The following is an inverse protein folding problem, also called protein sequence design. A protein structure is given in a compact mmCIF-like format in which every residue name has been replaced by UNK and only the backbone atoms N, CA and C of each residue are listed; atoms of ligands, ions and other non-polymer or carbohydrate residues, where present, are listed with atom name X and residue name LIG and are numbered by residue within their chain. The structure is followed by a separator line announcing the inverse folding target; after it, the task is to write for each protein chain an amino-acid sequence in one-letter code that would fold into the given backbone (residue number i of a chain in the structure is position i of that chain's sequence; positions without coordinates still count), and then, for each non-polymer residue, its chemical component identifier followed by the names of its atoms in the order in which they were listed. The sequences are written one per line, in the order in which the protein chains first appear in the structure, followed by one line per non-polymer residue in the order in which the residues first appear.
data_IF_006966099474
#
_entry.id   IF_006966099474
#
_cell.length_a   1.000
_cell.length_b   1.000
_cell.length_c   1.000
_cell.angle_alpha   90.00
_cell.angle_beta   90.00
_cell.angle_gamma   90.00
#
_symmetry.space_group_name_H-M   'P 1'
#
loop_
_entity.id
_entity.type
_entity.pdbx_description
1 polymer ?
#
# COMPACT_ATOMS: atom_id res chain seq x y z
N UNK A 1 47.11 -32.41 -40.53
CA UNK A 1 48.09 -31.40 -41.28
C UNK A 1 47.42 -31.17 -42.48
N UNK A 2 47.37 -29.86 -42.95
CA UNK A 2 47.13 -28.86 -43.98
C UNK A 2 45.90 -27.94 -44.06
N UNK A 3 45.58 -26.74 -43.84
CA UNK A 3 44.99 -25.31 -43.18
C UNK A 3 44.49 -24.58 -43.59
N UNK A 4 44.19 -23.24 -43.60
CA UNK A 4 44.09 -21.77 -44.16
C UNK A 4 43.26 -21.48 -43.30
N UNK A 5 43.26 -20.08 -43.01
CA UNK A 5 44.02 -18.88 -43.43
C UNK A 5 43.92 -17.51 -42.92
N UNK A 6 45.23 -16.54 -43.51
CA UNK A 6 44.82 -15.23 -42.63
C UNK A 6 43.84 -14.51 -43.43
N UNK A 7 43.21 -13.21 -42.63
CA UNK A 7 43.94 -11.82 -42.62
C UNK A 7 43.53 -10.91 -43.64
N UNK A 8 43.23 -9.80 -43.75
CA UNK A 8 43.12 -8.62 -42.61
C UNK A 8 42.33 -7.40 -43.40
N UNK A 9 41.78 -6.39 -42.81
CA UNK A 9 41.28 -4.98 -43.66
C UNK A 9 42.29 -4.17 -44.29
N UNK A 10 42.35 -2.89 -44.27
CA UNK A 10 42.18 -2.12 -44.34
C UNK A 10 40.68 -0.58 -45.28
N UNK A 11 40.01 0.46 -44.34
CA UNK A 11 39.20 1.54 -44.51
C UNK A 11 40.06 2.44 -45.94
N UNK A 12 39.65 4.18 -45.66
CA UNK A 12 38.35 4.97 -46.00
C UNK A 12 38.81 6.26 -47.03
N UNK A 13 37.23 6.76 -47.67
CA UNK A 13 37.82 8.15 -48.35
C UNK A 13 36.56 9.09 -48.47
N UNK A 14 35.78 10.08 -48.08
CA UNK A 14 34.87 11.02 -48.23
C UNK A 14 35.95 11.82 -49.11
N UNK A 15 35.07 13.53 -49.54
CA UNK A 15 33.72 13.31 -50.01
C UNK A 15 33.44 14.22 -51.47
N UNK A 16 32.15 14.85 -51.29
CA UNK A 16 31.75 16.15 -52.53
C UNK A 16 31.57 15.88 -53.89
N UNK A 17 30.27 16.27 -54.18
CA UNK A 17 29.54 16.95 -54.73
C UNK A 17 28.37 17.07 -55.25
N UNK A 18 26.49 18.16 -54.28
CA UNK A 18 26.17 18.63 -55.39
C UNK A 18 25.75 18.82 -56.58
N UNK A 19 24.00 18.92 -56.62
CA UNK A 19 23.12 20.05 -57.44
C UNK A 19 21.43 19.12 -57.11
N UNK A 20 21.10 20.24 -57.33
CA UNK A 20 19.58 20.47 -56.67
C UNK A 20 18.45 20.13 -58.00
N UNK A 21 17.27 20.03 -57.55
CA UNK A 21 15.98 21.18 -58.04
C UNK A 21 14.95 20.17 -57.66
N UNK A 22 13.92 21.25 -57.40
CA UNK A 22 11.93 20.83 -57.51
C UNK A 22 10.68 20.20 -56.07
N UNK A 23 10.69 21.35 -55.82
CA UNK A 23 9.04 21.22 -55.11
C UNK A 23 8.07 21.15 -55.66
N UNK A 24 7.05 20.73 -55.20
CA UNK A 24 6.12 21.53 -54.99
C UNK A 24 4.99 20.90 -54.06
N UNK A 25 4.36 22.02 -53.15
CA UNK A 25 3.63 21.94 -51.92
C UNK A 25 2.41 21.06 -51.93
N UNK A 26 2.07 20.30 -51.05
CA UNK A 26 0.71 20.01 -50.64
C UNK A 26 -0.14 20.22 -48.91
N UNK A 27 -1.13 20.74 -48.52
CA UNK A 27 -1.21 21.28 -47.70
C UNK A 27 -2.01 20.07 -46.68
N UNK A 28 -1.85 20.37 -45.65
CA UNK A 28 -2.28 19.09 -44.43
C UNK A 28 -1.97 19.21 -43.47
N UNK A 29 -2.31 20.88 -42.58
CA UNK A 29 -2.72 20.67 -41.10
C UNK A 29 -3.66 19.43 -40.61
N UNK A 30 -2.97 18.53 -40.11
CA UNK A 30 -3.59 17.75 -39.15
C UNK A 30 -3.53 17.56 -37.66
N UNK A 31 -4.75 17.71 -37.08
CA UNK A 31 -4.71 18.44 -35.87
C UNK A 31 -4.27 16.69 -34.88
N UNK A 32 -2.86 17.42 -34.44
CA UNK A 32 -2.16 16.64 -33.31
C UNK A 32 -2.92 17.13 -31.69
N UNK A 33 -3.92 17.62 -31.29
CA UNK A 33 -4.40 18.39 -30.17
C UNK A 33 -5.55 17.50 -29.57
N UNK A 34 -6.15 16.53 -29.93
CA UNK A 34 -7.21 15.86 -29.52
C UNK A 34 -6.82 14.97 -28.41
N UNK A 35 -5.19 14.25 -27.99
CA UNK A 35 -5.15 13.02 -27.42
C UNK A 35 -4.56 13.40 -26.34
N UNK A 36 -3.68 14.47 -26.10
CA UNK A 36 -2.93 15.53 -25.00
C UNK A 36 -4.54 16.34 -23.93
N UNK A 37 -5.28 16.47 -24.21
CA UNK A 37 -6.59 17.30 -23.71
C UNK A 37 -7.41 16.13 -23.22
N UNK A 38 -7.40 15.03 -23.37
CA UNK A 38 -7.88 13.59 -23.18
C UNK A 38 -7.39 12.79 -22.16
N UNK A 39 -6.08 12.72 -22.11
CA UNK A 39 -5.43 12.63 -20.60
C UNK A 39 -5.40 13.39 -19.61
N UNK A 40 -4.77 14.39 -20.32
CA UNK A 40 -5.08 15.39 -19.02
C UNK A 40 -6.63 15.57 -18.28
N UNK A 41 -8.06 15.42 -18.88
CA UNK A 41 -9.09 15.02 -18.41
C UNK A 41 -9.15 14.17 -17.75
N UNK A 42 -8.64 12.27 -17.82
CA UNK A 42 -8.51 11.47 -17.11
C UNK A 42 -7.60 11.61 -16.26
N UNK A 43 -6.29 12.08 -15.81
CA UNK A 43 -5.92 12.23 -14.66
C UNK A 43 -6.27 13.63 -13.86
N UNK A 44 -7.25 14.29 -14.39
CA UNK A 44 -8.14 15.42 -13.51
C UNK A 44 -9.29 14.47 -12.63
N UNK A 45 -9.92 13.63 -13.80
CA UNK A 45 -11.12 12.93 -13.20
C UNK A 45 -10.70 11.84 -11.91
N UNK A 46 -9.32 11.11 -12.14
CA UNK A 46 -8.54 9.99 -11.30
C UNK A 46 -7.95 11.05 -10.43
N UNK A 47 -7.09 12.39 -10.04
CA UNK A 47 -7.05 13.21 -8.55
C UNK A 47 -8.36 13.45 -8.25
N UNK A 48 -9.49 13.85 -9.02
CA UNK A 48 -10.77 13.86 -8.47
C UNK A 48 -11.42 13.00 -7.14
N UNK A 49 -11.20 11.93 -8.06
CA UNK A 49 -11.73 10.54 -7.23
C UNK A 49 -11.18 10.39 -6.42
N UNK A 50 -9.65 9.99 -6.27
CA UNK A 50 -8.67 9.95 -5.10
C UNK A 50 -9.00 10.85 -3.84
N UNK A 51 -9.86 12.21 -4.00
CA UNK A 51 -10.18 13.01 -2.97
C UNK A 51 -11.33 12.24 -2.56
N UNK A 52 -12.62 12.00 -3.07
CA UNK A 52 -13.59 11.72 -3.07
C UNK A 52 -13.92 10.51 -3.07
N UNK A 53 -12.83 9.28 -2.76
CA UNK A 53 -12.99 7.85 -2.49
C UNK A 53 -12.15 7.55 -1.23
N UNK A 54 -12.25 6.39 -0.45
CA UNK A 54 -11.86 6.28 0.65
C UNK A 54 -12.00 6.63 1.81
N UNK A 55 -13.33 7.31 2.12
CA UNK A 55 -13.21 8.24 3.57
C UNK A 55 -14.10 7.00 4.44
N UNK A 56 -13.96 6.04 4.38
CA UNK A 56 -14.56 4.94 5.48
C UNK A 56 -13.63 3.97 5.33
N UNK A 57 -12.91 3.32 6.53
CA UNK A 57 -12.07 2.37 6.69
C UNK A 57 -12.18 1.05 6.26
N UNK A 58 -11.68 -0.08 5.56
CA UNK A 58 -11.93 -1.04 4.99
C UNK A 58 -12.57 -1.96 5.91
N UNK A 59 -13.52 -2.59 4.94
CA UNK A 59 -14.42 -3.49 6.56
C UNK A 59 -13.46 -4.53 6.86
N UNK A 60 -12.51 -5.13 6.57
CA UNK A 60 -12.05 -6.50 6.96
C UNK A 60 -11.47 -5.68 8.15
N UNK A 61 -10.86 -4.89 8.36
CA UNK A 61 -10.30 -3.61 9.73
C UNK A 61 -10.92 -3.97 11.14
N UNK A 62 -12.26 -4.41 10.95
CA UNK A 62 -13.27 -4.96 12.04
C UNK A 62 -12.62 -6.30 12.63
N UNK A 63 -12.97 -5.80 13.30
CA UNK A 63 -12.47 -7.60 14.54
C UNK A 63 -14.13 -7.93 14.15
N UNK A 64 -13.44 -9.71 13.48
CA UNK A 64 -14.73 -10.44 13.33
C UNK A 64 -15.60 -10.58 14.44
N UNK A 65 -15.43 -10.67 15.33
CA UNK A 65 -15.91 -11.16 16.87
C UNK A 65 -16.74 -10.17 17.42
N UNK A 66 -16.15 -8.70 17.48
CA UNK A 66 -16.95 -7.54 18.01
C UNK A 66 -17.51 -6.78 17.04
N UNK A 67 -17.18 -7.18 15.62
CA UNK A 67 -17.58 -6.17 14.84
C UNK A 67 -16.64 -4.64 14.66
N UNK A 68 -16.26 -4.28 15.91
CA UNK A 68 -15.58 -3.00 15.86
C UNK A 68 -14.21 -2.60 14.85
N UNK A 69 -14.62 -1.69 14.63
CA UNK A 69 -13.12 -1.13 14.25
C UNK A 69 -11.79 -1.42 15.01
N UNK A 70 -10.42 -2.31 14.59
CA UNK A 70 -9.67 -2.40 15.31
C UNK A 70 -8.59 -1.14 15.64
N UNK A 71 -8.50 -0.67 16.80
CA UNK A 71 -7.46 0.35 17.00
C UNK A 71 -6.11 0.54 15.95
N UNK A 72 -5.41 1.49 15.22
CA UNK A 72 -4.56 1.85 15.21
C UNK A 72 -3.32 2.04 15.84
N UNK A 73 -2.27 1.52 15.66
CA UNK A 73 -1.61 0.59 14.33
C UNK A 73 -1.90 -0.78 14.57
N UNK A 74 -2.58 -1.63 13.78
CA UNK A 74 -3.76 -3.00 13.65
C UNK A 74 -2.87 -4.25 14.85
N UNK A 75 -1.32 -3.42 14.74
CA UNK A 75 -0.23 -4.44 14.73
C UNK A 75 -0.46 -4.57 16.00
N UNK A 76 -0.40 -3.46 16.54
CA UNK A 76 -0.52 -2.92 18.24
C UNK A 76 -1.97 -4.02 18.66
N UNK A 77 -3.06 -4.23 17.96
CA UNK A 77 -4.55 -4.03 18.71
C UNK A 77 -5.25 -4.90 17.91
N UNK A 78 -3.93 -6.35 17.41
CA UNK A 78 -5.13 -7.16 17.22
C UNK A 78 -3.68 -8.32 16.88
N UNK A 79 -4.47 -9.59 16.30
CA UNK A 79 -3.14 -11.21 16.01
C UNK A 79 -4.01 -11.51 14.98
N UNK A 80 -3.38 -11.13 13.76
CA UNK A 80 -3.69 -12.28 12.60
C UNK A 80 -3.58 -13.69 12.87
N UNK A 81 -4.81 -14.58 12.10
CA UNK A 81 -4.52 -15.62 12.79
C UNK A 81 -4.45 -16.85 11.21
N UNK A 82 -3.40 -17.31 11.45
CA UNK A 82 -3.49 -17.73 10.26
C UNK A 82 -4.53 -19.46 9.96
N UNK A 83 -5.02 -19.75 10.45
CA UNK A 83 -5.85 -20.32 9.82
C UNK A 83 -6.72 -19.73 9.15
N UNK A 84 -7.42 -18.62 9.26
CA UNK A 84 -8.51 -18.12 8.87
C UNK A 84 -7.84 -16.40 7.93
N UNK A 85 -6.72 -16.16 7.84
CA UNK A 85 -6.60 -14.97 7.70
C UNK A 85 -7.33 -13.93 7.89
N UNK A 86 -7.79 -13.75 9.37
CA UNK A 86 -8.72 -12.58 10.00
C UNK A 86 -8.07 -11.94 11.50
N UNK A 87 -7.75 -10.52 11.61
CA UNK A 87 -7.30 -10.06 12.31
C UNK A 87 -8.25 -10.26 13.82
N UNK A 88 -8.33 -10.62 14.82
CA UNK A 88 -8.87 -10.66 15.73
C UNK A 88 -8.35 -9.64 16.63
N UNK A 89 -8.98 -8.74 17.26
CA UNK A 89 -8.41 -7.44 18.28
C UNK A 89 -8.34 -8.30 19.66
N UNK A 90 -7.09 -8.10 20.46
CA UNK A 90 -6.29 -8.45 21.95
C UNK A 90 -7.99 -8.46 22.66
N UNK A 91 -8.49 -7.75 22.68
CA UNK A 91 -9.94 -7.72 23.77
C UNK A 91 -10.58 -9.05 23.30
N UNK A 92 -10.85 -9.26 22.03
CA UNK A 92 -11.52 -10.24 21.89
C UNK A 92 -11.02 -11.85 21.97
N UNK A 93 -9.48 -11.66 21.93
CA UNK A 93 -8.39 -12.98 22.24
C UNK A 93 -8.40 -13.02 23.51
N UNK A 94 -8.24 -12.11 24.88
CA UNK A 94 -8.52 -12.24 26.06
C UNK A 94 -9.42 -12.95 26.63
N UNK A 95 -10.72 -12.36 26.03
CA UNK A 95 -12.12 -12.41 26.81
C UNK A 95 -12.43 -14.36 25.86
N UNK A 96 -11.88 -15.09 24.91
CA UNK A 96 -11.95 -16.60 24.55
C UNK A 96 -10.95 -16.63 25.20
N UNK A 97 -10.19 -16.58 25.87
CA UNK A 97 -9.07 -16.80 26.74
C UNK A 97 -9.68 -17.56 28.52
N UNK A 98 -10.12 -16.46 28.32
CA UNK A 98 -11.10 -16.33 30.19
C UNK A 98 -12.01 -17.69 29.31
N UNK A 99 -12.71 -17.96 28.41
CA UNK A 99 -13.81 -19.13 28.42
C UNK A 99 -12.89 -20.26 28.14
N UNK A 100 -11.74 -20.43 28.25
CA UNK A 100 -10.90 -22.02 28.14
C UNK A 100 -10.53 -22.16 26.69
N UNK A 101 -10.77 -20.59 25.80
CA UNK A 101 -10.50 -21.30 24.01
C UNK A 101 -8.77 -20.76 24.50
N UNK A 102 -7.69 -21.24 24.50
CA UNK A 102 -6.24 -21.16 24.83
C UNK A 102 -5.27 -21.87 23.30
N UNK A 103 -5.76 -23.07 22.61
CA UNK A 103 -5.18 -23.55 21.70
C UNK A 103 -5.85 -23.09 20.62
N UNK A 104 -6.71 -22.67 20.75
CA UNK A 104 -7.37 -22.31 19.35
C UNK A 104 -7.94 -21.00 18.97
N UNK A 105 -7.53 -20.43 17.49
CA UNK A 105 -8.26 -19.49 17.24
C UNK A 105 -9.57 -18.95 17.53
N UNK A 106 -9.81 -17.65 18.14
CA UNK A 106 -11.12 -17.54 19.09
C UNK A 106 -12.20 -17.65 17.82
N UNK A 107 -12.01 -17.08 16.33
CA UNK A 107 -13.28 -16.79 15.54
C UNK A 107 -13.37 -18.50 14.72
N UNK A 108 -11.77 -19.22 14.04
CA UNK A 108 -12.30 -20.54 13.18
C UNK A 108 -12.49 -21.34 14.12
N UNK A 109 -12.10 -21.50 15.23
CA UNK A 109 -12.08 -22.47 16.54
C UNK A 109 -10.53 -23.79 15.92
N UNK A 110 -10.03 -23.45 14.80
CA UNK A 110 -8.98 -24.34 14.60
C UNK A 110 -7.72 -23.91 15.53
N UNK A 111 -7.25 -25.61 15.87
CA UNK A 111 -6.17 -25.19 16.71
C UNK A 111 -4.89 -24.23 16.70
N UNK A 112 -4.22 -23.70 17.00
CA UNK A 112 -2.85 -23.10 16.46
C UNK A 112 -1.90 -23.36 16.00
N UNK A 113 -1.29 -23.20 15.65
CA UNK A 113 0.15 -23.74 14.85
C UNK A 113 0.90 -24.44 16.22
N UNK A 114 1.87 -24.86 16.13
CA UNK A 114 2.87 -25.28 16.97
C UNK A 114 4.28 -25.19 16.95
N UNK A 115 4.05 -24.77 15.90
CA UNK A 115 5.49 -24.18 15.26
C UNK A 115 4.97 -23.85 13.68
N UNK A 116 6.72 -23.11 13.35
CA UNK A 116 6.37 -22.34 12.21
C UNK A 116 6.00 -23.22 11.02
N UNK A 117 6.83 -24.25 10.73
CA UNK A 117 6.53 -25.29 9.66
C UNK A 117 4.85 -25.27 9.09
N UNK A 118 4.38 -25.85 10.42
CA UNK A 118 2.53 -25.81 10.77
C UNK A 118 1.65 -24.45 10.04
N UNK A 119 2.26 -22.88 10.63
CA UNK A 119 2.08 -21.91 10.48
C UNK A 119 2.35 -21.96 8.78
N UNK A 120 3.34 -22.13 7.96
CA UNK A 120 3.36 -22.22 6.55
C UNK A 120 2.85 -23.12 5.54
N UNK A 121 2.57 -23.83 6.27
CA UNK A 121 1.80 -25.39 5.79
C UNK A 121 0.46 -24.41 5.46
N UNK A 122 -0.18 -24.06 6.43
CA UNK A 122 -1.60 -23.70 6.74
C UNK A 122 -1.84 -22.03 5.72
N UNK A 123 -1.16 -21.15 5.31
CA UNK A 123 -0.75 -19.95 4.88
C UNK A 123 -0.82 -20.68 3.49
N UNK A 124 0.37 -21.96 2.76
CA UNK A 124 0.06 -22.48 1.19
C UNK A 124 -1.41 -22.98 1.07
N UNK A 125 -2.04 -23.98 1.78
CA UNK A 125 -3.31 -24.36 2.03
C UNK A 125 -3.95 -23.12 1.40
N UNK A 126 -3.81 -21.79 2.03
CA UNK A 126 -5.22 -20.78 1.46
C UNK A 126 -4.47 -19.96 0.17
N UNK A 127 -3.55 -19.81 -0.19
CA UNK A 127 -2.50 -19.66 -1.34
C UNK A 127 -3.23 -20.34 -2.60
N UNK A 128 -3.20 -21.60 -2.17
CA UNK A 128 -4.10 -22.49 -2.86
C UNK A 128 -4.86 -22.43 -3.94
N UNK A 129 -5.84 -21.83 -2.40
CA UNK A 129 -7.13 -21.57 -3.00
C UNK A 129 -7.27 -19.38 -3.52
N UNK A 130 -6.42 -19.45 -3.75
CA UNK A 130 -6.15 -17.56 -4.15
C UNK A 130 -6.74 -16.90 -3.08
N UNK A 131 -6.56 -17.07 -1.66
CA UNK A 131 -6.68 -16.25 -0.80
C UNK A 131 -5.76 -15.37 -0.54
N UNK A 132 -6.18 -13.80 -1.32
CA UNK A 132 -5.20 -12.42 -1.15
C UNK A 132 -4.17 -12.22 0.00
N UNK A 133 -4.89 -12.68 1.46
CA UNK A 133 -4.30 -11.92 2.34
C UNK A 133 -3.46 -13.46 2.74
N UNK A 134 -3.83 -14.23 2.11
CA UNK A 134 -2.42 -15.06 2.72
C UNK A 134 -1.33 -15.30 1.89
N UNK A 135 -1.74 -15.21 0.32
CA UNK A 135 -0.55 -14.32 -0.67
C UNK A 135 0.20 -13.04 -0.11
N UNK A 136 0.04 -12.47 0.08
CA UNK A 136 0.50 -10.70 0.96
C UNK A 136 1.18 -11.65 2.12
N UNK A 137 0.40 -12.85 2.93
CA UNK A 137 1.29 -13.32 4.15
C UNK A 137 2.41 -14.15 4.04
N UNK A 138 2.38 -14.84 3.07
CA UNK A 138 3.57 -15.30 2.34
C UNK A 138 4.38 -14.43 1.67
N UNK A 139 4.22 -13.18 0.62
CA UNK A 139 4.74 -12.49 0.22
C UNK A 139 6.06 -11.61 1.20
N UNK A 140 5.28 -11.78 2.93
CA UNK A 140 5.90 -10.91 3.86
C UNK A 140 7.10 -11.67 4.65
N UNK A 141 6.92 -12.95 4.14
CA UNK A 141 7.83 -14.55 5.10
C UNK A 141 8.79 -14.77 3.97
N UNK A 142 8.75 -13.56 2.95
CA UNK A 142 10.00 -13.74 2.03
C UNK A 142 10.82 -12.47 2.15
N UNK A 143 9.98 -11.34 2.51
CA UNK A 143 10.94 -9.71 2.91
C UNK A 143 11.29 -10.10 4.01
N UNK A 144 10.74 -10.77 5.47
CA UNK A 144 11.29 -11.01 6.37
C UNK A 144 12.34 -12.31 6.41
N UNK A 145 13.51 -12.41 7.47
CA UNK A 145 13.84 -14.01 8.07
C UNK A 145 13.15 -14.53 8.71
N UNK A 146 12.16 -14.15 9.10
CA UNK A 146 11.38 -15.02 9.74
C UNK A 146 10.91 -16.54 8.91
N UNK A 147 10.84 -17.90 9.59
CA UNK A 147 10.52 -18.89 8.87
C UNK A 147 11.56 -19.51 8.16
N UNK A 148 12.76 -19.21 8.46
CA UNK A 148 14.20 -19.85 7.24
C UNK A 148 14.49 -19.90 6.64
N UNK A 149 13.58 -18.56 5.44
CA UNK A 149 13.48 -18.52 4.25
C UNK A 149 14.71 -17.16 3.94
N UNK A 150 15.67 -17.24 2.88
CA UNK A 150 16.34 -16.30 2.54
C UNK A 150 15.63 -15.35 2.06
N UNK A 151 16.20 -14.03 2.62
CA UNK A 151 15.11 -12.69 2.14
C UNK A 151 15.30 -12.82 0.48
N UNK A 152 14.24 -12.52 0.12
CA UNK A 152 13.90 -12.86 -1.61
C UNK A 152 12.92 -11.94 -1.96
N UNK A 153 13.70 -10.63 -1.91
CA UNK A 153 12.28 -9.38 -2.31
C UNK A 153 11.58 -9.71 -3.97
N UNK A 154 12.40 -10.02 -4.43
CA UNK A 154 11.82 -10.34 -6.00
C UNK A 154 10.57 -11.18 -6.07
N UNK A 155 10.94 -12.02 -4.87
CA UNK A 155 9.54 -13.33 -5.00
C UNK A 155 8.63 -12.51 -4.11
N UNK A 156 9.09 -11.64 -3.07
CA UNK A 156 7.79 -10.88 -1.89
C UNK A 156 7.00 -10.42 -2.98
N UNK A 157 7.92 -9.18 -3.29
CA UNK A 157 7.40 -8.39 -4.68
C UNK A 157 6.16 -9.11 -5.89
N UNK A 158 6.95 -10.28 -6.13
CA UNK A 158 5.96 -10.89 -6.81
C UNK A 158 4.20 -11.62 -6.56
N UNK A 159 4.63 -11.93 -5.19
CA UNK A 159 3.21 -12.63 -4.28
C UNK A 159 2.48 -11.35 -4.01
N UNK A 160 3.16 -10.13 -3.25
CA UNK A 160 2.04 -9.09 -3.22
C UNK A 160 1.49 -8.33 -4.29
N UNK A 161 1.88 -8.38 -5.23
CA UNK A 161 1.64 -8.29 -6.95
C UNK A 161 0.33 -8.81 -7.22
N UNK A 162 0.37 -9.88 -6.98
CA UNK A 162 -0.66 -10.94 -7.02
C UNK A 162 -1.69 -10.63 -6.27
N UNK A 163 -1.09 -10.55 -4.62
CA UNK A 163 -2.13 -10.28 -3.67
C UNK A 163 -2.70 -9.01 -3.91
N UNK A 164 -2.62 -8.08 -4.48
CA UNK A 164 -3.14 -6.75 -4.84
C UNK A 164 -3.87 -6.72 -5.86
N UNK A 165 -3.55 -7.57 -6.92
CA UNK A 165 -4.63 -8.07 -8.41
C UNK A 165 -5.64 -8.64 -7.82
N UNK A 166 -5.90 -9.62 -6.90
CA UNK A 166 -6.95 -10.22 -5.97
C UNK A 166 -7.53 -9.22 -4.72
N UNK A 167 -6.79 -8.11 -4.79
CA UNK A 167 -7.64 -7.01 -4.12
C UNK A 167 -7.12 -6.90 -2.76
N UNK A 168 -5.62 -7.37 -1.84
CA UNK A 168 -5.55 -7.11 -0.88
C UNK A 168 -5.15 -5.26 -0.96
N UNK A 169 -5.44 -4.83 0.08
CA UNK A 169 -4.70 -3.50 0.16
C UNK A 169 -3.55 -3.49 1.66
N UNK A 170 -3.51 -4.41 1.95
CA UNK A 170 -1.95 -4.64 2.46
C UNK A 170 -1.03 -4.56 1.47
N UNK A 171 -1.37 -5.43 0.71
CA UNK A 171 -0.60 -5.48 -0.30
C UNK A 171 -0.23 -4.14 -1.44
N UNK A 172 -1.30 -3.76 -1.79
CA UNK A 172 -0.85 -2.48 -2.74
C UNK A 172 -0.46 -1.44 -1.76
N UNK A 173 -0.05 -1.47 -0.38
CA UNK A 173 0.39 -0.57 0.69
C UNK A 173 1.98 -1.00 0.70
N UNK A 174 2.15 -2.27 1.28
CA UNK A 174 3.42 -2.76 1.33
C UNK A 174 4.00 -2.69 -0.49
N UNK A 175 3.77 -2.67 -1.66
CA UNK A 175 4.40 -2.67 -2.87
C UNK A 175 4.56 -0.78 -2.95
N UNK A 176 3.78 -0.34 -2.17
CA UNK A 176 3.77 1.38 -2.29
C UNK A 176 4.79 1.61 -1.23
N UNK A 177 5.65 1.28 -0.46
CA UNK A 177 6.33 1.31 0.71
C UNK A 177 7.69 0.88 -0.08
N UNK A 178 7.85 -0.49 -1.08
CA UNK A 178 8.92 -1.22 -1.34
C UNK A 178 9.32 -0.29 -2.55
N UNK A 179 8.72 0.00 -3.36
CA UNK A 179 9.25 1.07 -4.96
C UNK A 179 9.29 2.71 -4.19
N UNK A 180 8.91 2.90 -3.13
CA UNK A 180 8.85 4.90 -2.78
C UNK A 180 10.73 4.66 -2.02
N UNK A 181 10.66 3.18 -0.87
CA UNK A 181 12.27 3.45 -0.49
C UNK A 181 13.09 2.92 -1.06
N UNK A 182 12.89 2.21 -1.82
CA UNK A 182 13.93 1.04 -2.78
C UNK A 182 15.57 0.78 -2.53
N UNK A 183 15.49 -0.24 -0.57
CA UNK A 183 16.06 -0.44 0.17
C UNK A 183 17.33 -1.86 -0.48
N UNK A 184 16.19 -2.64 -1.32
CA UNK A 184 16.71 -3.65 -2.00
C UNK A 184 16.05 -3.86 -3.53
N UNK A 185 15.76 -2.73 -4.03
CA UNK A 185 15.00 -2.53 -5.21
C UNK A 185 15.10 -1.22 -5.74
N UNK A 186 15.15 -0.99 -7.54
CA UNK A 186 15.39 0.01 -7.54
C UNK A 186 14.27 1.15 -7.67
N UNK A 187 14.48 2.03 -6.83
CA UNK A 187 13.45 3.05 -6.19
C UNK A 187 12.67 3.91 -7.53
N UNK A 188 11.14 3.66 -7.48
CA UNK A 188 10.76 4.12 -8.26
C UNK A 188 9.20 4.70 -7.32
N UNK A 189 9.65 6.11 -7.23
CA UNK A 189 8.79 6.12 -6.13
C UNK A 189 6.79 6.62 -7.09
N UNK A 190 7.12 6.63 -8.36
CA UNK A 190 5.58 7.55 -9.15
C UNK A 190 4.99 6.20 -8.78
N UNK A 191 5.70 4.69 -9.51
CA UNK A 191 4.86 3.70 -9.17
C UNK A 191 4.40 3.29 -7.44
N UNK A 192 5.32 3.17 -6.94
CA UNK A 192 4.85 2.99 -5.23
C UNK A 192 3.62 4.18 -4.68
N UNK A 193 3.53 5.10 -5.08
CA UNK A 193 2.56 6.43 -5.08
C UNK A 193 0.99 5.60 -5.81
N UNK A 194 1.47 4.93 -7.02
CA UNK A 194 0.26 4.69 -7.29
C UNK A 194 -0.30 3.23 -6.94
N UNK A 195 0.08 2.71 -6.17
CA UNK A 195 -0.30 1.44 -5.39
C UNK A 195 -0.98 2.06 -4.16
N UNK A 196 -0.53 3.07 -3.48
CA UNK A 196 -1.28 3.78 -2.58
C UNK A 196 -2.13 4.40 -2.55
N UNK A 197 -2.47 4.77 -4.15
CA UNK A 197 -3.50 5.61 -4.58
C UNK A 197 -4.39 4.75 -4.67
N UNK A 198 -4.25 3.39 -5.16
CA UNK A 198 -4.89 2.33 -5.16
C UNK A 198 -5.93 1.90 -4.15
N UNK A 199 -5.17 1.79 -3.22
CA UNK A 199 -5.23 1.19 -1.44
C UNK A 199 -6.27 2.22 -0.78
N UNK A 200 -5.54 3.86 -0.90
CA UNK A 200 -6.41 4.33 -0.62
C UNK A 200 -7.89 5.13 -0.67
N UNK A 201 -8.07 5.06 -1.93
CA UNK A 201 -9.66 5.06 -2.94
C UNK A 201 -10.54 3.85 -2.15
N UNK A 202 -9.72 2.72 -1.63
CA UNK A 202 -10.61 1.77 -0.91
C UNK A 202 -10.42 1.99 0.11
N UNK A 203 -10.37 2.66 0.69
CA UNK A 203 -9.88 3.16 2.18
C UNK A 203 -8.87 2.76 3.39
N UNK A 204 -7.96 2.10 2.76
CA UNK A 204 -6.54 1.82 3.71
C UNK A 204 -6.09 3.06 4.35
N UNK A 205 -6.29 3.28 5.28
CA UNK A 205 -5.63 4.21 6.28
C UNK A 205 -4.25 4.46 6.35
N UNK A 206 -3.03 3.75 6.09
CA UNK A 206 -1.73 3.74 5.88
C UNK A 206 -1.51 4.39 4.79
N UNK A 207 -1.80 3.59 3.62
CA UNK A 207 -1.95 4.60 2.48
C UNK A 207 -1.90 5.81 1.95
N UNK A 208 -3.17 5.98 2.74
CA UNK A 208 -3.46 7.41 2.90
C UNK A 208 -2.78 8.54 3.70
N UNK A 209 -2.52 7.70 4.49
CA UNK A 209 -1.05 8.67 5.13
C UNK A 209 0.07 8.82 4.50
N UNK A 210 0.58 8.16 3.61
CA UNK A 210 1.80 8.10 3.08
C UNK A 210 1.60 9.14 1.64
N UNK A 211 0.39 8.49 0.78
CA UNK A 211 0.07 10.03 0.05
C UNK A 211 0.22 11.72 0.54
N UNK A 212 -0.27 11.38 1.91
CA UNK A 212 -0.01 12.73 2.50
C UNK A 212 1.08 13.47 3.08
N UNK A 213 2.34 11.98 3.11
CA UNK A 213 3.71 12.46 3.54
C UNK A 213 4.06 12.63 2.15
N UNK A 214 4.09 11.74 1.12
CA UNK A 214 4.39 12.45 -0.33
C UNK A 214 4.07 13.36 -1.03
N UNK A 215 3.24 14.02 -0.39
CA UNK A 215 2.31 15.67 -1.28
C UNK A 215 2.97 16.62 -0.27
N UNK A 216 3.16 16.19 1.32
CA UNK A 216 4.14 16.91 2.12
C UNK A 216 5.71 17.70 1.84
N UNK A 217 6.00 16.45 1.14
CA UNK A 217 7.79 16.37 0.66
C UNK A 217 7.61 16.94 -0.50
N UNK A 218 6.72 16.76 -1.33
CA UNK A 218 7.07 17.33 -2.93
C UNK A 218 6.67 19.12 -2.78
N UNK A 219 5.89 19.46 -1.39
CA UNK A 219 5.65 21.00 -0.88
C UNK A 219 4.28 21.53 -0.99
N UNK A 220 3.72 20.48 -1.55
CA UNK A 220 2.37 20.27 -2.02
C UNK A 220 1.39 19.99 -0.87
N UNK A 221 1.10 21.40 0.75
CA UNK A 221 0.82 21.51 1.81
C UNK A 221 -0.85 21.65 1.34
N UNK A 222 -1.20 22.03 0.49
CA UNK A 222 -2.73 22.09 1.00
C UNK A 222 -3.57 20.44 0.58
N UNK A 223 -2.55 20.03 -0.16
CA UNK A 223 -2.99 18.16 -1.12
C UNK A 223 -2.58 17.38 0.36
N UNK A 224 -1.35 17.57 0.83
CA UNK A 224 -0.91 16.56 1.93
C UNK A 224 -2.17 16.88 3.03
N UNK A 225 -2.27 18.24 3.63
CA UNK A 225 -3.40 18.17 4.74
C UNK A 225 -5.04 17.84 4.39
N UNK A 226 -5.48 17.50 2.87
CA UNK A 226 -6.24 16.94 2.91
C UNK A 226 -6.21 15.58 2.43
N UNK A 227 -5.13 14.59 2.45
CA UNK A 227 -4.71 13.44 2.55
C UNK A 227 -5.09 13.00 3.91
N UNK A 228 -4.60 13.83 4.70
CA UNK A 228 -3.96 13.51 6.54
C UNK A 228 -5.68 13.74 6.66
N UNK A 229 -6.24 14.64 6.79
CA UNK A 229 -7.51 15.18 7.02
C UNK A 229 -8.62 13.77 6.59
N UNK A 230 -8.48 13.26 5.93
CA UNK A 230 -9.02 11.84 5.50
C UNK A 230 -8.81 10.53 6.29
N UNK A 231 -7.21 10.75 6.70
CA UNK A 231 -6.60 9.59 7.51
C UNK A 231 -7.47 9.41 8.51
N UNK A 232 -7.57 10.90 9.24
CA UNK A 232 -7.63 11.35 10.78
C UNK A 232 -8.51 11.29 11.19
N UNK A 233 -9.84 10.99 9.80
CA UNK A 233 -11.31 10.38 10.61
C UNK A 233 -11.20 9.17 10.22
N UNK A 234 -10.19 8.22 10.02
CA UNK A 234 -10.27 7.27 9.89
C UNK A 234 -9.31 6.30 10.98
N UNK A 235 -9.00 7.38 12.13
CA UNK A 235 -8.30 7.08 13.05
C UNK A 235 -6.53 7.49 13.01
N UNK A 236 -6.15 7.74 11.85
CA UNK A 236 -4.71 8.11 11.91
C UNK A 236 -3.74 8.72 13.07
N UNK A 237 -3.02 8.53 13.77
CA UNK A 237 -2.93 9.49 14.35
C UNK A 237 -1.30 10.09 13.85
N UNK A 238 -0.25 8.98 13.27
CA UNK A 238 0.43 9.89 12.39
C UNK A 238 0.40 11.40 11.69
N UNK A 239 -1.09 10.95 10.81
CA UNK A 239 -1.36 11.83 9.89
C UNK A 239 -2.00 12.71 10.96
N UNK A 240 -2.41 13.19 12.22
CA UNK A 240 -2.91 14.31 13.01
C UNK A 240 -1.57 14.53 13.07
N UNK A 241 -0.65 13.60 14.04
CA UNK A 241 0.91 14.73 14.14
C UNK A 241 1.44 15.60 12.44
N UNK A 242 1.10 15.12 11.42
CA UNK A 242 1.52 15.68 10.48
C UNK A 242 1.22 16.54 10.21
N UNK A 243 -0.27 16.83 10.78
CA UNK A 243 -1.35 18.06 10.70
C UNK A 243 -0.91 19.12 11.77
N UNK A 244 -0.41 18.52 12.99
CA UNK A 244 0.00 19.50 13.96
C UNK A 244 1.35 20.49 13.49
N UNK A 245 2.33 19.39 12.90
CA UNK A 245 3.43 19.46 12.28
C UNK A 245 3.18 20.94 11.45
N UNK A 246 2.37 20.72 10.46
CA UNK A 246 1.96 21.90 9.88
C UNK A 246 1.17 23.12 10.41
N UNK A 247 0.51 23.01 11.06
CA UNK A 247 -0.04 23.89 11.89
C UNK A 247 1.26 24.98 12.54
N UNK A 248 2.26 23.94 13.80
CA UNK A 248 3.32 24.75 14.03
C UNK A 248 4.52 25.53 12.93
N UNK A 249 4.32 24.67 11.89
CA UNK A 249 4.90 25.48 11.17
C UNK A 249 4.47 26.39 10.18
N UNK A 250 3.05 27.26 10.35
CA UNK A 250 1.90 28.25 10.33
C UNK A 250 1.32 27.80 8.46
N UNK A 251 1.76 26.44 8.22
CA UNK A 251 1.10 25.65 6.92
C UNK A 251 -0.44 25.57 7.33
N UNK A 252 -0.89 25.05 8.43
CA UNK A 252 -2.02 24.93 8.74
C UNK A 252 -2.77 25.76 9.54
N UNK A 253 -4.04 26.24 9.58
CA UNK A 253 -4.92 27.30 10.21
C UNK A 253 -5.18 26.16 11.88
N UNK A 254 -5.28 27.31 12.48
CA UNK A 254 -5.56 26.70 14.04
C UNK A 254 -7.29 25.99 13.64
N UNK A 255 -7.82 26.08 13.03
CA UNK A 255 -9.71 25.88 12.59
C UNK A 255 -9.40 24.20 12.12
N UNK A 256 -8.09 23.99 10.83
CA UNK A 256 -7.98 22.87 10.47
C UNK A 256 -7.11 22.26 11.28
N UNK A 257 -6.89 22.79 12.12
CA UNK A 257 -5.84 21.69 13.16
C UNK A 257 -6.79 20.72 14.18
N UNK A 258 -7.96 22.10 15.05
CA UNK A 258 -8.95 21.41 15.93
C UNK A 258 -9.87 20.76 15.29
N UNK A 259 -10.37 21.01 14.31
CA UNK A 259 -10.91 19.72 13.58
C UNK A 259 -10.23 18.32 13.32
N UNK A 260 -9.48 18.18 12.88
CA UNK A 260 -8.48 17.16 12.99
C UNK A 260 -8.66 16.33 14.32
N UNK A 261 -8.58 16.85 15.22
CA UNK A 261 -8.22 16.29 16.87
C UNK A 261 -9.85 15.97 17.11
N UNK A 262 -10.84 16.66 16.65
CA UNK A 262 -12.42 16.31 16.86
C UNK A 262 -12.21 15.04 15.76
N UNK A 263 -11.98 14.91 14.63
CA UNK A 263 -12.54 13.96 13.91
C UNK A 263 -11.53 12.93 14.55
N UNK A 264 -9.92 12.71 15.04
CA UNK A 264 -9.54 11.81 15.28
C UNK A 264 -10.18 11.44 16.69
N UNK A 265 -10.75 11.88 17.15
CA UNK A 265 -11.32 11.99 18.88
C UNK A 265 -12.45 10.91 18.32
N UNK A 266 -13.40 11.19 17.25
CA UNK A 266 -14.62 10.42 16.64
C UNK A 266 -14.30 9.05 16.46
N UNK A 267 -13.16 8.80 15.56
CA UNK A 267 -12.37 7.99 15.03
C UNK A 267 -12.10 6.51 16.40
N UNK A 268 -11.48 7.06 17.44
CA UNK A 268 -10.93 6.61 18.46
C UNK A 268 -12.27 6.19 19.28
N UNK A 269 -13.12 6.65 19.44
CA UNK A 269 -14.13 6.34 19.78
C UNK A 269 -15.46 5.51 19.56
N UNK A 270 -15.35 5.41 18.17
CA UNK A 270 -15.99 4.25 17.28
C UNK A 270 -15.17 3.25 17.77
N UNK A 271 -14.35 2.71 17.64
CA UNK A 271 -12.58 2.09 17.86
C UNK A 271 -12.90 1.19 19.80
N UNK A 272 -13.56 1.71 20.33
CA UNK A 272 -13.68 1.44 21.92
C UNK A 272 -14.76 0.27 21.81
N UNK A 273 -14.22 -0.49 22.93
CA UNK A 273 -14.60 -2.35 23.11
C UNK A 273 -14.49 -2.51 24.37
N UNK A 274 -15.64 -3.09 24.75
CA UNK A 274 -16.02 -3.07 26.43
C UNK A 274 -14.99 -4.10 26.77
N UNK A 275 -14.95 -5.21 25.75
CA UNK A 275 -13.28 -6.31 25.89
C UNK A 275 -11.85 -5.94 25.93
N UNK A 276 -11.81 -4.76 24.93
CA UNK A 276 -10.71 -4.37 25.02
C UNK A 276 -10.37 -3.49 25.96
N UNK A 277 -11.29 -2.50 26.46
CA UNK A 277 -11.38 -1.89 27.58
C UNK A 277 -10.87 -2.86 29.35
N UNK A 278 -11.44 -3.69 29.69
CA UNK A 278 -10.96 -4.84 29.84
C UNK A 278 -9.77 -5.46 30.10
N UNK A 279 -9.30 -5.60 29.21
CA UNK A 279 -8.12 -6.36 28.60
C UNK A 279 -7.08 -5.17 29.24
N UNK A 280 -7.37 -3.90 28.84
CA UNK A 280 -6.44 -2.49 29.69
C UNK A 280 -6.04 -3.11 30.68
N UNK A 281 -7.49 -3.52 31.67
CA UNK A 281 -7.13 -3.39 33.34
C UNK A 281 -6.39 -4.66 34.05
N UNK A 282 -5.85 -5.72 32.84
CA UNK A 282 -5.09 -6.90 33.36
C UNK A 282 -3.78 -6.67 33.13
#
# INVERSE_FOLDING_TARGET
MEPVGHASEPEPVDPDINESAGAPSHDGAASASSDDDGRSAEAARYSQRLLNEGHERWERDRCPICFLFIGLPMVEHAKMNVCCMKRVCKGCEIAAHRRGIYDRCPFCRTPHPSDEALALAMIQKRVSKGDAEAIYHLGNHHDDVHLGLSKDISRAIELWTEAAELGSLDAHYQLGVTYYNGDDVNVDKPRGVRHWQEAAMKGDVSSRHFLGYDEFHNGNCELALRHWMISVKMGCEDSLNGIKRMFMEGRATKAQYAQALREYGDAVEEMKSHQREEAKRL
#
